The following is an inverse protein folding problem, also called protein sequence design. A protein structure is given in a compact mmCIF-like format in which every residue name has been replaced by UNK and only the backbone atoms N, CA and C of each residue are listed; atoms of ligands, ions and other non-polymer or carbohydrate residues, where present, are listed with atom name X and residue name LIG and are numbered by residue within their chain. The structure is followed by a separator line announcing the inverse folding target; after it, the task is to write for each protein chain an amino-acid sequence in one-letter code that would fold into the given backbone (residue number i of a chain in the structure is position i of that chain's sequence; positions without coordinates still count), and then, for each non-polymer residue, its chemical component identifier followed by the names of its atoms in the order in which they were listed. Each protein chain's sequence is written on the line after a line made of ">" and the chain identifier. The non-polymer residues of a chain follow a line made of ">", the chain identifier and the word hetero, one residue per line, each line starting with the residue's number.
data_IF_061632343007
#
_entry.id   IF_061632343007
#
_cell.length_a   1.000
_cell.length_b   1.000
_cell.length_c   1.000
_cell.angle_alpha   90.00
_cell.angle_beta   90.00
_cell.angle_gamma   90.00
#
_symmetry.space_group_name_H-M   'P 1'
#
loop_
_entity.id
_entity.type
_entity.pdbx_description
1 polymer ?
#
# COMPACT_ATOMS: atom_id res chain seq x y z
N UNK A 1 -57.64 -17.76 1.81
CA UNK A 1 -56.85 -18.20 1.26
C UNK A 1 -55.18 -18.20 1.85
N UNK A 2 -54.64 -19.21 2.01
CA UNK A 2 -53.29 -19.00 2.96
C UNK A 2 -52.50 -19.74 1.97
N UNK A 3 -51.99 -19.05 1.08
CA UNK A 3 -50.61 -19.36 0.39
C UNK A 3 -49.20 -19.28 1.15
N UNK A 4 -48.75 -20.50 1.17
CA UNK A 4 -47.28 -20.30 1.67
C UNK A 4 -46.58 -19.48 0.67
N UNK A 5 -45.90 -18.29 1.49
CA UNK A 5 -44.75 -17.58 1.28
C UNK A 5 -43.46 -18.38 0.94
N UNK A 6 -43.05 -18.68 -0.63
CA UNK A 6 -42.06 -18.95 -0.81
C UNK A 6 -41.17 -17.94 -1.02
N UNK A 7 -39.67 -17.85 0.30
CA UNK A 7 -38.67 -17.43 0.57
C UNK A 7 -37.43 -17.78 -0.29
N UNK A 8 -36.87 -17.41 -1.11
CA UNK A 8 -35.48 -17.66 -1.98
C UNK A 8 -34.48 -17.05 -0.75
N UNK A 9 -33.31 -18.01 -0.84
CA UNK A 9 -31.58 -17.69 -0.42
C UNK A 9 -31.74 -16.96 -1.04
N UNK A 10 -31.74 -16.29 -2.38
CA UNK A 10 -31.25 -14.89 -3.22
C UNK A 10 -32.15 -13.79 -2.68
N UNK A 11 -33.54 -13.86 -1.52
CA UNK A 11 -33.99 -12.65 -1.01
C UNK A 11 -33.18 -12.58 0.14
N UNK A 12 -32.38 -13.20 0.53
CA UNK A 12 -31.71 -13.07 2.42
C UNK A 12 -30.63 -13.01 1.39
N UNK A 13 -30.23 -13.22 0.60
CA UNK A 13 -28.59 -13.43 0.01
C UNK A 13 -28.80 -11.55 -0.42
N UNK A 14 -29.49 -11.06 -1.08
CA UNK A 14 -29.31 -9.98 -1.89
C UNK A 14 -29.72 -8.80 -0.78
N UNK A 15 -30.71 -9.12 0.20
CA UNK A 15 -30.98 -8.17 1.06
C UNK A 15 -29.87 -8.23 2.24
N UNK A 16 -29.17 -8.81 2.20
CA UNK A 16 -27.59 -9.07 3.08
C UNK A 16 -26.48 -8.54 2.38
N UNK A 17 -26.26 -8.42 1.26
CA UNK A 17 -25.56 -7.72 0.53
C UNK A 17 -25.65 -6.14 0.04
N UNK A 18 -27.02 -5.68 0.27
CA UNK A 18 -27.43 -4.39 0.04
C UNK A 18 -27.57 -3.82 1.75
N UNK A 19 -27.45 -4.64 2.82
CA UNK A 19 -27.13 -4.11 4.38
C UNK A 19 -25.70 -4.00 4.76
N UNK A 20 -25.33 -4.87 3.75
CA UNK A 20 -23.57 -4.93 3.68
C UNK A 20 -23.28 -3.35 3.37
N UNK A 21 -23.33 -3.30 2.06
CA UNK A 21 -22.87 -2.47 1.12
C UNK A 21 -23.07 -1.09 1.90
N UNK A 22 -24.79 -0.51 2.86
CA UNK A 22 -25.01 0.19 3.24
C UNK A 22 -23.96 0.41 4.49
N UNK A 23 -23.85 -0.21 5.14
CA UNK A 23 -22.73 -0.75 6.27
C UNK A 23 -21.55 0.26 6.38
N UNK A 24 -20.82 -0.72 5.33
CA UNK A 24 -19.58 -0.32 4.69
C UNK A 24 -19.22 1.10 4.19
N UNK A 25 -20.09 1.69 3.53
CA UNK A 25 -20.15 3.11 2.51
C UNK A 25 -20.61 3.99 4.04
N UNK A 26 -21.25 3.89 5.47
CA UNK A 26 -21.35 4.69 6.09
C UNK A 26 -19.97 4.79 7.06
N UNK A 27 -18.93 3.66 7.32
CA UNK A 27 -18.04 3.64 7.77
C UNK A 27 -16.77 4.14 7.23
N UNK A 28 -17.11 3.87 5.66
CA UNK A 28 -15.99 4.86 4.91
C UNK A 28 -16.30 5.71 4.91
N UNK A 29 -17.76 7.07 5.02
CA UNK A 29 -17.75 7.94 4.75
C UNK A 29 -17.64 9.00 5.98
N UNK A 30 -18.03 7.90 6.72
CA UNK A 30 -18.10 8.90 8.06
C UNK A 30 -16.99 8.39 9.12
N UNK A 31 -15.82 7.72 8.78
CA UNK A 31 -14.65 7.42 9.37
C UNK A 31 -13.23 7.20 8.81
N UNK A 32 -13.42 6.21 7.65
CA UNK A 32 -11.98 5.81 7.41
C UNK A 32 -11.52 6.78 6.63
N UNK A 33 -12.42 7.66 5.77
CA UNK A 33 -12.25 8.57 4.97
C UNK A 33 -11.18 9.77 5.88
N UNK A 34 -11.75 10.15 6.86
CA UNK A 34 -10.79 11.06 7.75
C UNK A 34 -9.59 10.06 8.27
N UNK A 35 -9.38 8.77 8.66
CA UNK A 35 -8.94 7.99 9.13
C UNK A 35 -7.37 8.02 7.57
N UNK A 36 -7.96 7.54 6.61
CA UNK A 36 -7.03 7.08 5.51
C UNK A 36 -6.24 8.54 5.30
N UNK A 37 -6.96 9.93 5.25
CA UNK A 37 -6.01 11.22 5.23
C UNK A 37 -4.84 11.80 6.53
N UNK A 38 -5.04 11.47 7.73
CA UNK A 38 -4.47 11.79 9.22
C UNK A 38 -3.75 10.65 8.59
N UNK A 39 -3.66 9.04 8.25
CA UNK A 39 -2.59 8.21 8.17
C UNK A 39 -1.40 8.95 6.99
N UNK A 40 -2.06 8.92 6.12
CA UNK A 40 -1.38 9.37 4.70
C UNK A 40 -0.83 10.22 5.14
N UNK A 41 -0.79 11.65 6.06
CA UNK A 41 -0.26 13.01 6.19
C UNK A 41 1.12 12.51 7.12
N UNK A 42 0.59 11.16 7.96
CA UNK A 42 1.05 11.36 9.06
C UNK A 42 2.49 10.19 8.50
N UNK A 43 2.03 9.26 7.66
CA UNK A 43 3.09 8.56 6.77
C UNK A 43 4.01 9.11 5.91
N UNK A 44 3.72 10.08 5.30
CA UNK A 44 4.64 11.30 4.58
C UNK A 44 5.41 11.85 5.96
N UNK A 45 5.09 12.41 6.68
CA UNK A 45 6.09 12.78 7.55
C UNK A 45 7.03 12.29 7.96
N UNK A 46 6.55 11.07 8.17
CA UNK A 46 7.81 9.90 8.90
C UNK A 46 8.59 9.37 8.11
N UNK A 47 8.43 9.54 6.71
CA UNK A 47 9.15 9.06 5.42
C UNK A 47 10.24 10.41 5.16
N UNK A 48 9.48 11.62 5.43
CA UNK A 48 10.23 12.35 5.18
C UNK A 48 11.03 12.75 6.54
N UNK A 49 10.96 12.64 7.39
CA UNK A 49 11.67 12.30 8.37
C UNK A 49 12.73 11.07 8.28
N UNK A 50 12.40 9.97 8.28
CA UNK A 50 13.35 8.79 7.92
C UNK A 50 14.20 9.12 6.92
N UNK A 51 14.13 10.02 5.39
CA UNK A 51 14.95 10.30 4.89
C UNK A 51 15.92 11.28 5.22
N UNK A 52 15.55 12.48 6.32
CA UNK A 52 16.59 13.29 7.16
C UNK A 52 17.35 12.99 7.50
N UNK A 53 17.07 11.55 8.37
CA UNK A 53 18.18 10.03 9.24
C UNK A 53 19.16 9.45 8.58
N UNK A 54 18.50 9.31 7.24
CA UNK A 54 19.28 8.18 6.32
C UNK A 54 20.53 8.61 6.11
N UNK A 55 21.47 7.61 6.61
CA UNK A 55 23.00 8.25 6.10
C UNK A 55 23.41 7.65 4.77
N UNK A 56 23.25 6.20 4.49
CA UNK A 56 23.65 5.53 3.26
C UNK A 56 22.61 5.86 2.09
N UNK A 57 23.25 5.94 0.97
CA UNK A 57 22.15 5.77 0.10
C UNK A 57 21.34 5.17 -0.55
N UNK A 58 21.54 4.31 -0.34
CA UNK A 58 20.13 3.24 -0.62
C UNK A 58 18.56 3.12 0.66
N UNK A 59 19.50 3.28 2.16
CA UNK A 59 18.15 3.79 3.08
C UNK A 59 17.87 5.29 2.83
N UNK A 60 18.00 5.90 1.92
CA UNK A 60 17.77 7.66 1.64
C UNK A 60 17.13 7.21 0.41
N UNK A 61 17.43 6.68 -0.70
CA UNK A 61 16.59 6.48 -1.89
C UNK A 61 15.43 5.73 -1.78
N UNK A 62 15.55 4.81 -0.42
CA UNK A 62 13.86 3.66 0.27
C UNK A 62 13.03 5.03 0.75
N UNK A 63 13.71 5.69 1.55
CA UNK A 63 13.02 6.73 1.98
C UNK A 63 12.29 7.40 1.27
N UNK A 64 13.24 8.11 0.07
CA UNK A 64 12.60 9.09 -0.80
C UNK A 64 11.45 8.74 -1.59
N UNK A 65 11.68 7.18 -1.91
CA UNK A 65 10.57 6.72 -2.63
C UNK A 65 9.43 6.34 -2.03
N UNK A 66 9.60 6.46 -0.51
CA UNK A 66 8.21 5.77 0.04
C UNK A 66 7.60 7.67 0.48
N UNK A 67 8.32 8.71 0.39
CA UNK A 67 7.72 9.59 0.38
C UNK A 67 6.91 9.96 -0.93
N UNK A 68 7.22 9.39 -2.07
CA UNK A 68 6.46 9.27 -3.65
C UNK A 68 5.86 8.84 -3.13
N UNK A 69 5.39 7.28 -2.35
CA UNK A 69 4.32 6.38 -2.37
C UNK A 69 3.11 7.49 -1.50
N UNK A 70 3.16 7.79 -0.60
CA UNK A 70 2.57 8.60 0.07
C UNK A 70 2.23 10.17 -0.34
N UNK A 71 2.63 10.59 -1.19
CA UNK A 71 2.65 12.01 -1.76
C UNK A 71 1.05 11.23 -3.06
N UNK A 72 1.53 10.05 -3.69
CA UNK A 72 0.78 9.67 -4.98
C UNK A 72 -0.76 9.52 -3.93
N UNK A 73 -0.66 8.96 -2.71
CA UNK A 73 -2.20 9.05 -2.31
C UNK A 73 -2.27 10.31 -1.58
N UNK A 74 -1.45 10.98 -1.25
CA UNK A 74 -2.14 12.12 -0.71
C UNK A 74 -2.96 13.13 -1.46
N UNK A 75 -1.71 13.07 -3.22
CA UNK A 75 -2.81 13.30 -4.58
C UNK A 75 -4.00 13.19 -4.59
N UNK A 76 -4.54 12.18 -4.05
CA UNK A 76 -5.72 11.84 -4.57
C UNK A 76 -7.14 12.60 -3.38
N UNK A 77 -6.71 12.73 -1.97
CA UNK A 77 -7.54 14.30 -1.11
C UNK A 77 -7.38 14.75 -1.55
N UNK A 78 -6.24 16.00 -1.69
CA UNK A 78 -5.68 16.77 -2.27
C UNK A 78 -4.52 17.16 -3.56
N UNK A 79 -5.58 17.68 -4.60
CA UNK A 79 -4.81 17.75 -6.12
C UNK A 79 -4.11 18.55 -6.45
N UNK A 80 -3.96 19.20 -5.01
CA UNK A 80 -2.80 20.71 -5.33
C UNK A 80 -1.80 20.34 -4.73
N UNK A 81 -1.76 19.22 -3.69
CA UNK A 81 -0.53 19.12 -2.97
C UNK A 81 0.17 19.14 -3.94
N UNK A 82 1.76 19.36 -3.81
CA UNK A 82 2.97 18.84 -4.64
C UNK A 82 4.28 18.73 -3.35
N UNK A 83 4.83 17.95 -3.99
CA UNK A 83 6.05 17.00 -3.16
C UNK A 83 7.35 17.88 -3.89
N UNK A 84 8.42 17.86 -3.15
CA UNK A 84 9.69 18.34 -3.55
C UNK A 84 10.37 16.62 -3.43
N UNK A 85 12.22 16.90 -3.15
CA UNK A 85 12.88 15.51 -3.26
C UNK A 85 13.08 15.36 -4.74
N UNK A 86 12.60 15.99 -5.28
CA UNK A 86 12.40 15.76 -7.31
C UNK A 86 11.67 14.44 -7.50
N UNK A 87 10.52 14.19 -6.86
CA UNK A 87 9.38 13.62 -6.85
C UNK A 87 8.37 14.23 -7.76
N UNK A 88 8.03 15.14 -7.61
CA UNK A 88 6.87 15.84 -8.19
C UNK A 88 6.19 15.50 -9.76
N UNK A 89 7.34 15.31 -10.66
CA UNK A 89 7.23 14.75 -11.96
C UNK A 89 7.27 13.30 -11.61
N UNK A 90 7.95 12.11 -10.98
CA UNK A 90 7.29 11.09 -10.93
C UNK A 90 6.18 10.58 -10.41
N UNK A 91 5.50 11.41 -9.10
CA UNK A 91 4.28 11.45 -8.77
C UNK A 91 2.99 11.76 -9.44
N UNK A 92 3.04 13.03 -10.31
CA UNK A 92 2.39 13.41 -11.52
C UNK A 92 1.88 12.84 -12.62
N UNK A 93 3.12 11.91 -12.93
CA UNK A 93 2.95 10.41 -14.06
C UNK A 93 2.14 9.88 -13.16
N UNK A 94 2.16 8.98 -12.05
CA UNK A 94 1.62 8.48 -11.13
C UNK A 94 0.13 8.75 -10.88
N UNK A 95 -0.14 9.69 -10.83
CA UNK A 95 -1.76 9.81 -10.74
C UNK A 95 -2.21 10.35 -12.48
N UNK A 96 -1.55 10.48 -12.97
CA UNK A 96 -2.23 10.55 -14.59
C UNK A 96 -2.28 9.09 -14.92
N UNK A 97 -1.29 8.21 -14.61
CA UNK A 97 -1.92 6.56 -14.67
C UNK A 97 -2.76 6.26 -13.67
N UNK A 98 -3.04 6.53 -13.07
CA UNK A 98 -4.27 6.06 -11.72
C UNK A 98 -6.06 7.00 -12.58
N UNK A 99 -6.04 8.33 -13.15
CA UNK A 99 -6.92 9.50 -13.83
C UNK A 99 -6.93 8.24 -14.94
N UNK A 100 -6.30 8.04 -15.91
CA UNK A 100 -6.47 7.75 -17.62
C UNK A 100 -6.48 6.34 -17.63
N UNK A 101 -6.87 5.78 -16.21
CA UNK A 101 -6.97 4.15 -16.41
C UNK A 101 -7.03 2.87 -17.79
N UNK A 102 -5.96 3.33 -18.39
CA UNK A 102 -5.51 2.96 -19.22
C UNK A 102 -4.85 1.35 -19.06
N UNK A 103 -4.73 0.56 -18.34
CA UNK A 103 -4.61 -0.80 -18.07
C UNK A 103 -3.00 -0.60 -17.14
N UNK A 104 -2.59 -1.71 -18.39
CA UNK A 104 -1.09 -2.14 -17.46
C UNK A 104 -0.14 -1.19 -17.82
N UNK A 105 0.44 -0.50 -17.03
CA UNK A 105 1.08 0.50 -17.09
C UNK A 105 2.59 0.13 -16.25
N UNK A 106 4.22 1.03 -16.15
CA UNK A 106 4.75 0.99 -15.42
C UNK A 106 4.76 1.93 -14.30
N UNK A 107 5.14 1.07 -13.41
CA UNK A 107 5.28 2.10 -12.00
C UNK A 107 6.56 3.18 -11.86
N UNK A 108 6.14 4.37 -11.99
CA UNK A 108 7.44 5.39 -11.97
C UNK A 108 8.02 5.84 -10.87
N UNK A 109 7.59 5.15 -9.49
CA UNK A 109 8.69 5.07 -8.92
C UNK A 109 9.66 3.93 -8.56
N UNK A 110 9.35 3.02 -9.06
CA UNK A 110 10.46 2.51 -9.59
C UNK A 110 11.68 2.43 -9.96
N UNK A 111 12.19 4.19 -10.07
CA UNK A 111 13.06 4.80 -10.56
C UNK A 111 14.56 3.85 -11.02
N UNK A 112 14.93 2.49 -10.18
CA UNK A 112 16.19 2.06 -10.34
C UNK A 112 15.96 0.57 -10.91
N UNK A 113 14.59 0.75 -12.04
CA UNK A 113 14.37 -0.10 -13.38
C UNK A 113 14.62 0.68 -14.35
N UNK A 114 16.04 0.91 -15.04
CA UNK A 114 16.61 1.65 -15.99
C UNK A 114 15.52 1.54 -17.62
N UNK A 115 15.51 -0.09 -17.72
CA UNK A 115 14.63 -0.03 -19.19
C UNK A 115 13.95 -1.10 -18.44
N UNK A 116 12.57 -1.07 -18.57
CA UNK A 116 11.01 -0.98 -17.93
C UNK A 116 10.85 -1.93 -19.21
N UNK A 117 10.46 -3.24 -19.20
CA UNK A 117 9.97 -3.81 -20.33
C UNK A 117 8.99 -5.22 -19.67
N UNK A 118 7.47 -4.96 -20.33
CA UNK A 118 6.49 -6.02 -19.70
C UNK A 118 7.15 -7.20 -19.50
N UNK A 119 8.16 -7.56 -20.68
CA UNK A 119 8.83 -8.99 -20.64
C UNK A 119 9.76 -9.45 -20.03
N UNK A 120 10.70 -8.39 -19.04
CA UNK A 120 12.10 -8.60 -18.54
C UNK A 120 11.29 -8.18 -17.02
N UNK A 121 10.43 -7.19 -16.94
CA UNK A 121 10.25 -6.88 -15.28
C UNK A 121 8.65 -6.95 -15.08
N UNK A 122 8.28 -7.90 -15.49
CA UNK A 122 6.54 -7.92 -15.63
C UNK A 122 5.83 -7.40 -13.97
N UNK A 123 6.83 -7.45 -12.73
CA UNK A 123 6.46 -7.15 -11.49
C UNK A 123 6.66 -5.94 -11.42
N UNK A 124 7.08 -5.03 -12.12
CA UNK A 124 7.20 -3.59 -12.16
C UNK A 124 5.81 -2.83 -12.64
N UNK A 125 5.18 -3.37 -13.12
CA UNK A 125 3.56 -2.93 -14.22
C UNK A 125 2.56 -2.89 -13.13
N UNK A 126 1.82 -2.51 -13.54
CA UNK A 126 0.60 -2.20 -12.26
C UNK A 126 -0.98 -2.09 -12.95
N UNK A 127 -2.23 -3.07 -13.39
CA UNK A 127 -2.87 -2.37 -14.20
C UNK A 127 -4.18 -1.53 -13.69
N UNK A 128 -3.81 -0.15 -13.90
CA UNK A 128 -4.55 1.00 -13.71
C UNK A 128 -5.80 0.89 -14.17
N UNK A 129 -6.41 -0.01 -14.86
CA UNK A 129 -7.70 0.04 -15.06
C UNK A 129 -9.04 -0.34 -13.64
N UNK A 130 -7.87 -0.81 -12.69
CA UNK A 130 -8.38 -0.94 -11.74
C UNK A 130 -9.12 0.02 -10.33
N UNK A 131 -8.73 1.25 -11.27
CA UNK A 131 -9.00 2.35 -10.35
C UNK A 131 -9.95 2.97 -11.16
N UNK A 132 -10.50 2.81 -11.32
CA UNK A 132 -11.85 3.00 -11.93
C UNK A 132 -12.79 3.77 -11.28
N UNK A 133 -13.57 3.82 -10.21
CA UNK A 133 -14.52 3.80 -9.06
C UNK A 133 -15.94 3.47 -9.70
N UNK A 134 -16.47 2.27 -8.89
CA UNK A 134 -17.28 1.75 -9.20
C UNK A 134 -18.49 1.41 -7.87
N UNK A 135 -19.57 1.08 -8.21
CA UNK A 135 -20.78 0.89 -7.29
C UNK A 135 -21.08 2.45 -6.09
N UNK A 136 -21.28 1.97 -4.99
CA UNK A 136 -21.12 3.71 -4.38
C UNK A 136 -20.15 4.49 -4.27
N UNK A 137 -18.61 4.29 -4.67
CA UNK A 137 -18.21 5.08 -4.95
C UNK A 137 -17.72 6.11 -6.02
N UNK A 138 -19.06 5.74 -7.01
CA UNK A 138 -20.03 6.90 -8.02
C UNK A 138 -20.30 8.51 -7.46
N UNK A 139 -20.27 8.02 -6.27
CA UNK A 139 -21.60 8.91 -5.73
C UNK A 139 -21.19 10.02 -5.25
N UNK A 140 -19.72 10.56 -5.22
CA UNK A 140 -19.09 11.85 -5.09
C UNK A 140 -18.09 11.52 -5.28
N UNK A 141 -17.46 12.88 -5.29
CA UNK A 141 -15.72 13.40 -4.93
C UNK A 141 -15.27 12.56 -3.81
N UNK A 142 -15.82 12.90 -3.16
CA UNK A 142 -15.49 12.25 -1.72
C UNK A 142 -14.50 10.78 -1.85
N UNK A 143 -15.86 10.30 -2.25
CA UNK A 143 -15.54 8.91 -2.01
C UNK A 143 -15.00 8.49 -3.55
N UNK A 144 -15.22 9.08 -4.67
CA UNK A 144 -13.82 8.74 -5.67
C UNK A 144 -12.77 8.85 -5.49
N UNK A 145 -12.35 9.98 -5.00
CA UNK A 145 -11.02 9.99 -4.23
C UNK A 145 -10.14 9.23 -3.07
N UNK A 146 -11.44 8.90 -1.98
CA UNK A 146 -11.13 7.59 -0.94
C UNK A 146 -10.60 6.22 -1.80
N UNK A 147 -11.82 5.71 -3.03
CA UNK A 147 -11.58 4.65 -4.03
C UNK A 147 -9.87 4.58 -4.59
N UNK A 148 -9.59 5.83 -5.21
CA UNK A 148 -8.32 5.52 -5.84
C UNK A 148 -7.09 5.58 -4.68
N UNK A 149 -7.17 6.18 -3.33
CA UNK A 149 -6.24 6.18 -2.35
C UNK A 149 -6.00 4.89 -1.90
N UNK A 150 -7.10 4.26 -1.37
CA UNK A 150 -7.57 2.59 -1.25
C UNK A 150 -7.04 1.71 -1.91
N UNK A 151 -7.11 1.78 -3.11
CA UNK A 151 -7.23 1.12 -4.43
C UNK A 151 -5.42 1.55 -4.40
N UNK A 152 -4.82 2.70 -4.46
CA UNK A 152 -2.70 2.65 -4.43
C UNK A 152 -2.54 1.88 -3.68
N UNK A 153 -3.12 1.76 -2.12
CA UNK A 153 -2.48 1.21 -0.76
C UNK A 153 -2.65 -0.38 -1.00
N UNK A 154 -3.69 -0.28 -1.45
CA UNK A 154 -4.51 -1.93 -1.28
C UNK A 154 -3.35 -2.85 -2.85
N UNK A 155 -3.27 -2.16 -4.01
CA UNK A 155 -2.20 -3.09 -4.69
C UNK A 155 -1.15 -2.52 -5.40
N UNK A 156 -0.62 -1.77 -4.97
CA UNK A 156 0.79 -1.71 -4.87
C UNK A 156 1.55 -2.34 -3.83
N UNK A 157 2.68 -3.32 -4.23
CA UNK A 157 3.00 -4.58 -3.95
C UNK A 157 4.77 -3.75 -3.58
N UNK A 158 5.46 -4.64 -2.69
CA UNK A 158 6.83 -4.72 -2.53
C UNK A 158 7.04 -6.15 -2.47
N UNK A 159 7.59 -6.42 -3.54
CA UNK A 159 7.96 -7.96 -3.82
C UNK A 159 9.21 -8.36 -3.27
N UNK A 160 9.33 -9.07 -2.70
CA UNK A 160 10.77 -9.35 -1.63
C UNK A 160 11.55 -10.50 -2.86
N UNK A 161 11.36 -11.20 -3.76
CA UNK A 161 12.00 -11.63 -4.56
C UNK A 161 10.82 -11.81 -6.01
N UNK A 162 11.19 -10.90 -6.65
CA UNK A 162 10.43 -10.97 -7.82
C UNK A 162 10.63 -12.15 -8.81
N UNK A 163 12.00 -12.24 -9.16
CA UNK A 163 12.66 -13.69 -9.57
C UNK A 163 13.56 -14.44 -9.17
N UNK A 164 14.14 -15.48 -9.52
CA UNK A 164 15.55 -15.41 -9.04
C UNK A 164 16.73 -15.38 -9.97
N UNK A 165 16.80 -14.39 -10.33
CA UNK A 165 17.89 -13.57 -11.29
C UNK A 165 18.00 -12.33 -10.88
N UNK A 166 19.45 -12.20 -11.20
CA UNK A 166 19.79 -10.44 -11.43
C UNK A 166 19.34 -10.06 -12.67
N UNK A 167 18.77 -8.55 -13.07
CA UNK A 167 18.73 -7.62 -11.56
C UNK A 167 17.59 -7.61 -10.39
N UNK A 168 16.75 -8.46 -10.80
CA UNK A 168 15.68 -8.62 -10.02
C UNK A 168 15.40 -8.97 -8.74
N UNK A 169 16.73 -9.97 -8.23
CA UNK A 169 16.75 -10.17 -6.76
C UNK A 169 17.42 -8.90 -6.46
N UNK A 170 18.19 -7.79 -6.74
CA UNK A 170 18.41 -6.46 -6.27
C UNK A 170 17.12 -5.46 -6.10
N UNK A 171 16.25 -5.45 -7.28
CA UNK A 171 14.99 -4.48 -6.77
C UNK A 171 14.29 -5.33 -5.88
N UNK A 172 14.34 -6.69 -5.78
CA UNK A 172 13.57 -7.14 -4.08
C UNK A 172 13.88 -6.54 -3.19
N UNK A 173 15.42 -6.87 -3.04
CA UNK A 173 15.91 -5.85 -2.14
C UNK A 173 15.79 -5.08 -2.29
N UNK A 174 15.38 -3.57 -2.70
CA UNK A 174 14.94 -2.27 -2.27
C UNK A 174 13.85 -1.97 -2.04
N UNK A 175 13.01 -2.90 -2.79
CA UNK A 175 11.18 -3.11 -2.40
C UNK A 175 11.16 -3.04 -0.82
N UNK A 176 12.04 -4.56 -0.48
CA UNK A 176 11.82 -5.00 0.54
C UNK A 176 12.06 -3.63 1.89
N UNK A 177 13.50 -2.92 1.42
CA UNK A 177 13.79 -2.13 2.45
C UNK A 177 12.88 -0.93 2.61
N UNK A 178 12.35 -0.92 1.15
CA UNK A 178 11.31 0.41 1.23
C UNK A 178 9.83 -0.25 2.31
N UNK A 179 9.55 -1.19 2.49
CA UNK A 179 8.63 -1.47 2.86
C UNK A 179 8.77 -2.11 4.49
N UNK A 180 10.06 -2.47 4.92
CA UNK A 180 10.51 -2.27 5.99
C UNK A 180 10.63 -0.84 7.12
N UNK A 181 11.14 -0.32 5.88
CA UNK A 181 11.32 1.62 6.39
C UNK A 181 9.57 1.51 7.29
N UNK A 182 8.25 1.94 6.05
CA UNK A 182 7.39 2.10 5.88
C UNK A 182 6.93 1.22 7.58
N UNK A 183 7.19 -0.05 7.94
CA UNK A 183 6.45 -1.30 8.86
C UNK A 183 7.48 -0.54 10.16
N UNK A 184 8.90 0.23 10.02
CA UNK A 184 9.52 0.84 10.84
C UNK A 184 8.79 2.24 11.62
N UNK A 185 8.56 2.66 10.38
CA UNK A 185 7.70 4.22 11.08
C UNK A 185 6.24 3.99 11.89
N UNK A 186 5.19 2.69 11.58
CA UNK A 186 4.54 2.41 12.05
C UNK A 186 4.89 1.96 13.35
N UNK A 187 5.98 0.79 13.21
CA UNK A 187 6.11 0.69 14.54
C UNK A 187 6.43 1.64 15.54
N UNK A 188 6.91 3.22 15.35
CA UNK A 188 7.58 3.59 16.41
C UNK A 188 6.52 4.97 16.76
N UNK A 189 5.76 5.15 15.69
CA UNK A 189 4.47 6.14 15.96
C UNK A 189 3.19 5.21 16.27
N UNK A 190 2.87 4.92 17.77
CA UNK A 190 1.43 4.51 17.95
C UNK A 190 0.16 5.07 17.22
N UNK A 191 0.16 5.93 16.81
CA UNK A 191 -0.89 6.92 16.35
C UNK A 191 -1.40 6.58 15.28
N UNK A 192 0.12 6.50 14.43
CA UNK A 192 -0.24 6.11 12.62
C UNK A 192 -0.35 4.76 13.01
N UNK A 193 0.61 3.47 13.83
CA UNK A 193 -0.22 2.08 13.77
C UNK A 193 -1.63 2.00 14.29
N UNK A 194 -2.73 2.72 15.04
CA UNK A 194 -3.99 2.88 15.29
C UNK A 194 -4.60 3.60 14.39
N UNK A 195 -4.04 4.04 13.17
CA UNK A 195 -5.02 4.93 12.47
C UNK A 195 -4.63 3.65 10.75
N UNK A 196 -3.62 3.06 10.79
CA UNK A 196 -3.48 1.78 10.30
C UNK A 196 -4.71 0.29 10.89
N UNK A 197 -4.79 0.17 11.86
CA UNK A 197 -5.60 -0.83 12.22
C UNK A 197 -6.97 -0.72 12.17
N UNK A 198 -7.07 0.81 12.44
CA UNK A 198 -8.75 1.37 12.28
C UNK A 198 -9.09 1.33 10.96
N UNK A 199 -8.07 1.52 9.82
CA UNK A 199 -8.38 1.39 8.18
C UNK A 199 -8.89 -0.28 7.82
N UNK A 200 -7.81 -0.85 8.31
CA UNK A 200 -7.23 -2.67 7.90
C UNK A 200 -8.16 -3.48 8.61
N UNK A 201 -8.58 -3.65 9.79
CA UNK A 201 -8.97 -4.16 10.91
C UNK A 201 -10.98 -4.82 10.18
N UNK A 202 -11.53 -3.36 10.05
CA UNK A 202 -12.87 -3.36 9.14
C UNK A 202 -12.81 -4.06 7.64
N UNK A 203 -11.40 -3.75 7.18
CA UNK A 203 -11.52 -4.08 5.37
C UNK A 203 -11.43 -6.16 5.81
N UNK A 204 -10.29 -6.65 6.96
CA UNK A 204 -10.57 -7.99 6.47
C UNK A 204 -12.00 -8.36 7.35
N UNK A 205 -12.50 -7.68 8.01
CA UNK A 205 -14.20 -8.29 8.28
C UNK A 205 -15.06 -8.14 7.20
N UNK A 206 -14.63 -7.41 6.16
CA UNK A 206 -15.64 -7.20 5.14
C UNK A 206 -15.05 -7.86 3.91
N UNK A 207 -13.97 -7.98 3.33
CA UNK A 207 -13.23 -8.80 2.37
C UNK A 207 -12.53 -9.86 2.74
N UNK A 208 -12.19 -10.07 3.82
CA UNK A 208 -11.34 -11.36 4.62
C UNK A 208 -10.36 -10.31 4.51
N UNK A 209 -9.28 -11.56 5.35
CA UNK A 209 -7.91 -11.49 5.84
C UNK A 209 -7.05 -11.68 4.47
N UNK A 210 -6.16 -10.57 4.15
CA UNK A 210 -5.26 -10.95 2.81
C UNK A 210 -4.07 -11.88 3.03
N UNK A 211 -3.89 -12.12 1.23
CA UNK A 211 -3.27 -13.60 1.77
C UNK A 211 -1.79 -13.02 1.69
N UNK A 212 -1.52 -11.70 1.50
CA UNK A 212 0.11 -11.52 1.24
C UNK A 212 0.57 -11.57 2.43
N UNK A 213 1.44 -11.10 2.73
CA UNK A 213 2.13 -10.10 4.30
C UNK A 213 2.03 -8.53 4.23
N UNK A 214 1.77 -8.34 5.85
CA UNK A 214 1.54 -7.03 5.74
C UNK A 214 1.55 -6.41 7.12
N UNK A 215 1.65 -5.48 7.83
CA UNK A 215 2.56 -4.66 8.71
C UNK A 215 2.98 -5.40 9.80
N UNK A 216 2.05 -6.33 10.45
CA UNK A 216 2.44 -7.02 11.84
C UNK A 216 3.73 -8.04 11.28
N UNK A 217 3.03 -8.98 10.26
CA UNK A 217 4.35 -9.61 9.66
C UNK A 217 6.03 -8.93 9.58
N UNK A 218 5.93 -8.04 8.70
CA UNK A 218 7.07 -7.37 9.03
C UNK A 218 7.43 -6.57 10.42
N UNK A 219 6.53 -6.27 11.24
CA UNK A 219 7.37 -5.65 12.41
C UNK A 219 7.63 -6.87 13.31
N UNK A 220 7.27 -7.94 13.03
CA UNK A 220 7.41 -9.16 13.81
C UNK A 220 9.16 -9.85 13.29
N UNK A 221 9.23 -9.58 12.56
CA UNK A 221 10.44 -10.13 11.56
C UNK A 221 11.65 -8.95 11.60
N UNK A 222 11.13 -7.72 11.74
CA UNK A 222 12.03 -6.11 12.41
C UNK A 222 12.59 -6.28 13.90
N UNK A 223 11.69 -6.97 14.69
CA UNK A 223 12.23 -7.05 16.04
C UNK A 223 12.97 -7.92 16.15
N UNK A 224 12.66 -9.56 15.57
CA UNK A 224 13.55 -10.39 15.49
C UNK A 224 15.32 -10.52 15.36
N UNK A 225 15.34 -9.92 14.23
CA UNK A 225 16.64 -9.70 13.23
C UNK A 225 17.33 -8.45 13.41
N UNK A 226 16.59 -7.14 13.91
CA UNK A 226 17.23 -5.75 13.82
C UNK A 226 17.47 -5.49 15.04
N UNK A 227 18.44 -5.17 15.68
CA UNK A 227 18.48 -4.58 17.32
C UNK A 227 17.97 -2.85 18.03
N UNK A 228 16.93 -3.23 18.44
CA UNK A 228 16.18 -2.01 18.79
C UNK A 228 17.23 -0.83 18.79
N UNK A 229 16.69 0.72 18.65
CA UNK A 229 17.42 2.05 19.09
C UNK A 229 18.45 1.81 18.61
N UNK A 230 18.74 1.16 17.17
CA UNK A 230 19.73 1.15 16.45
C UNK A 230 19.13 2.75 15.13
N UNK A 231 20.27 3.25 14.51
CA UNK A 231 20.25 3.94 13.06
C UNK A 231 19.16 3.04 12.36
N UNK A 232 18.36 4.13 11.69
CA UNK A 232 17.67 3.25 10.14
C UNK A 232 18.19 2.64 9.41
N UNK A 233 19.52 2.69 9.06
CA UNK A 233 20.69 2.43 8.50
C UNK A 233 20.56 1.01 8.56
N UNK A 234 20.70 0.72 10.02
CA UNK A 234 20.67 -1.07 10.23
C UNK A 234 20.25 -1.99 9.22
N UNK A 235 19.00 -1.23 8.84
CA UNK A 235 18.08 -2.24 7.43
C UNK A 235 18.96 -2.39 6.15
N UNK A 236 19.51 -1.48 5.79
CA UNK A 236 20.69 -2.09 4.29
C UNK A 236 21.69 -2.86 4.93
N UNK A 237 21.83 -3.87 5.99
CA UNK A 237 22.85 -4.71 6.21
C UNK A 237 22.56 -5.88 5.73
N UNK A 238 23.38 -6.48 4.41
CA UNK A 238 23.07 -7.07 3.38
C UNK A 238 22.53 -8.21 4.02
N UNK A 239 23.44 -9.04 4.65
CA UNK A 239 22.84 -10.12 5.08
C UNK A 239 21.55 -10.22 6.13
N UNK A 240 21.38 -9.22 6.98
CA UNK A 240 20.00 -9.35 7.80
C UNK A 240 19.00 -8.98 6.79
N UNK A 241 19.46 -8.23 5.60
CA UNK A 241 18.02 -8.22 4.73
C UNK A 241 18.17 -9.44 3.76
N UNK A 242 18.49 -9.68 3.69
CA UNK A 242 18.62 -11.60 3.11
C UNK A 242 17.98 -12.51 4.32
N UNK A 243 18.88 -12.48 5.49
CA UNK A 243 17.70 -13.15 6.29
C UNK A 243 16.17 -12.88 6.06
N UNK A 244 15.93 -11.12 6.36
CA UNK A 244 14.68 -10.94 6.50
C UNK A 244 13.86 -11.29 5.10
N UNK A 245 14.40 -11.42 4.04
CA UNK A 245 13.21 -12.09 2.81
C UNK A 245 13.50 -13.45 3.04
N UNK A 246 14.30 -14.20 3.38
CA UNK A 246 13.87 -15.48 3.15
C UNK A 246 13.35 -15.87 4.95
N UNK A 247 13.08 -15.38 5.49
CA UNK A 247 11.95 -15.70 6.83
C UNK A 247 10.86 -15.13 6.19
N UNK A 248 10.58 -14.03 5.38
CA UNK A 248 9.11 -13.53 5.02
C UNK A 248 8.87 -14.13 3.85
N UNK A 249 9.12 -15.13 3.26
CA UNK A 249 8.90 -15.97 2.04
C UNK A 249 7.98 -16.86 3.01
N UNK A 250 8.77 -17.49 3.79
CA UNK A 250 7.91 -18.61 4.77
C UNK A 250 6.70 -18.14 5.68
N UNK A 251 6.84 -17.05 5.94
CA UNK A 251 5.06 -16.73 6.83
C UNK A 251 4.05 -16.86 6.26
N UNK A 252 3.93 -16.58 4.51
CA UNK A 252 3.19 -17.07 3.91
C UNK A 252 3.25 -17.60 2.88
N UNK A 253 3.25 -18.86 2.57
CA UNK A 253 3.65 -19.79 1.13
C UNK A 253 2.27 -19.54 0.09
N UNK A 254 2.14 -19.13 -1.24
CA UNK A 254 1.11 -18.98 -1.72
C UNK A 254 0.42 -20.19 -1.70
N UNK A 255 -0.98 -19.98 -1.74
CA UNK A 255 -1.72 -21.22 -1.40
C UNK A 255 -1.60 -21.81 -3.29
#
# INVERSE_FOLDING_TARGET
>A
TNQPIFITTDAVLHTGHIFFDYLLRILEVVKLYDSAVELTDRMLELSIEQFREAHTENVKEAARLNIGFFAVAKRQFDTEYQVDYRLNELVEQECENIKSHKGLEFRELLTYIKNPSIYQTPYAYKDYSQYIPRGHYTRNEKLENYFKAMMWYGRIDFKLRPTSEEPAITYGKKMTLQAILMADALLKDEKSFKLWKMIYEPTVYFVGKTDDLYVDDYIKLIKEIFLPNESIDKYNNQEKLAEFIDRAIQLRAPK
#
